data_IF_002489064258
#
_entry.id   IF_002489064258
#
_cell.length_a   1.000
_cell.length_b   1.000
_cell.length_c   1.000
_cell.angle_alpha   90.00
_cell.angle_beta   90.00
_cell.angle_gamma   90.00
#
_symmetry.space_group_name_H-M   'P 1'
#
loop_
_entity.id
_entity.type
_entity.pdbx_description
1 polymer ?
#
# COMPACT_ATOMS: atom_id res chain seq x y z
N UNK A 1 30.36 -23.88 76.45
CA UNK A 1 28.52 -24.30 76.76
C UNK A 1 28.03 -24.61 76.15
N UNK A 2 27.87 -25.88 75.74
CA UNK A 2 26.39 -26.80 75.94
C UNK A 2 25.09 -26.46 75.40
N UNK A 3 24.77 -26.97 74.24
CA UNK A 3 23.86 -27.91 73.48
C UNK A 3 22.46 -28.00 74.32
N UNK A 4 21.44 -28.30 73.79
CA UNK A 4 20.47 -29.31 73.43
C UNK A 4 19.25 -28.55 72.69
N UNK A 5 19.21 -29.36 71.56
CA UNK A 5 18.18 -30.32 71.01
C UNK A 5 16.42 -30.02 71.67
N UNK A 6 16.03 -30.45 70.80
CA UNK A 6 15.56 -31.51 69.74
C UNK A 6 13.91 -31.01 69.32
N UNK A 7 12.94 -30.89 68.04
CA UNK A 7 12.97 -33.01 67.84
C UNK A 7 12.49 -32.49 66.18
N UNK A 8 12.78 -32.95 65.08
CA UNK A 8 12.83 -34.27 64.27
C UNK A 8 11.19 -34.51 63.48
N UNK A 9 11.02 -34.11 62.15
CA UNK A 9 10.26 -34.87 62.04
C UNK A 9 9.96 -34.71 60.19
N UNK A 10 11.25 -35.41 59.54
CA UNK A 10 10.90 -35.91 58.41
C UNK A 10 9.96 -36.56 57.55
N UNK A 11 9.62 -36.45 57.11
CA UNK A 11 9.18 -37.06 55.74
C UNK A 11 9.13 -36.77 54.56
N UNK A 12 10.03 -36.56 53.64
CA UNK A 12 10.62 -36.92 52.50
C UNK A 12 9.48 -37.48 51.62
N UNK A 13 8.42 -37.85 51.02
CA UNK A 13 7.83 -38.37 50.01
C UNK A 13 8.26 -37.80 48.54
N UNK A 14 8.70 -38.99 48.32
CA UNK A 14 9.04 -39.30 46.89
C UNK A 14 7.65 -40.08 46.06
N UNK A 15 7.23 -39.29 45.38
CA UNK A 15 5.88 -41.05 44.86
C UNK A 15 5.96 -40.07 43.76
N UNK A 16 6.43 -40.47 42.11
CA UNK A 16 5.75 -40.66 41.11
C UNK A 16 5.76 -39.23 40.34
N UNK A 17 6.45 -39.40 39.00
CA UNK A 17 6.17 -38.96 37.49
C UNK A 17 5.00 -39.68 37.02
N UNK A 18 4.10 -39.25 37.19
CA UNK A 18 3.08 -39.62 36.47
C UNK A 18 2.33 -38.35 35.47
N UNK A 19 2.53 -38.36 33.64
CA UNK A 19 1.87 -37.47 32.82
C UNK A 19 -0.03 -37.97 33.36
N UNK A 20 -0.63 -36.68 33.54
CA UNK A 20 -1.65 -36.86 33.18
C UNK A 20 -2.53 -35.52 32.13
N UNK A 21 -2.39 -35.71 30.70
CA UNK A 21 -3.41 -35.12 30.17
C UNK A 21 -4.75 -34.80 30.39
N UNK A 22 -5.46 -34.29 30.09
CA UNK A 22 -7.31 -34.47 30.07
C UNK A 22 -7.47 -33.00 30.86
N UNK A 23 -8.05 -31.73 30.07
CA UNK A 23 -9.19 -31.56 28.81
C UNK A 23 -9.09 -30.15 28.74
N UNK A 24 -9.00 -29.42 27.35
CA UNK A 24 -9.21 -28.01 27.37
C UNK A 24 -10.83 -28.11 26.90
N UNK A 25 -11.59 -27.89 27.12
CA UNK A 25 -12.67 -27.41 26.97
C UNK A 25 -12.74 -27.04 25.77
N UNK A 26 -13.86 -28.41 25.25
CA UNK A 26 -14.30 -28.19 23.61
C UNK A 26 -15.27 -27.48 23.36
N UNK A 27 -15.50 -26.21 23.28
CA UNK A 27 -16.65 -25.39 23.08
C UNK A 27 -16.15 -25.75 21.54
N UNK A 28 -17.40 -26.05 20.80
CA UNK A 28 -17.29 -26.28 19.16
C UNK A 28 -17.66 -25.04 18.54
N UNK A 29 -16.80 -24.51 18.05
CA UNK A 29 -16.70 -23.59 17.04
C UNK A 29 -16.04 -24.05 15.88
N UNK A 30 -15.98 -24.41 14.62
CA UNK A 30 -16.04 -24.98 13.27
C UNK A 30 -14.35 -24.51 13.31
N UNK A 31 -12.58 -24.87 13.67
CA UNK A 31 -12.13 -24.36 13.67
C UNK A 31 -11.10 -25.52 12.51
N UNK A 32 -11.68 -24.76 11.05
CA UNK A 32 -11.00 -25.31 10.06
C UNK A 32 -9.50 -25.02 10.35
N UNK A 33 -8.46 -26.10 10.87
CA UNK A 33 -7.03 -26.68 10.83
C UNK A 33 -6.60 -25.52 9.43
N UNK A 34 -6.26 -24.33 9.17
CA UNK A 34 -5.23 -24.21 8.35
C UNK A 34 -3.85 -23.90 8.95
N UNK A 35 -2.55 -24.82 8.42
CA UNK A 35 -1.53 -25.33 8.33
C UNK A 35 -0.59 -23.72 7.49
N UNK A 36 -1.57 -22.87 7.91
CA UNK A 36 -0.46 -21.46 7.17
C UNK A 36 0.17 -20.65 8.19
N UNK A 37 1.61 -20.02 8.13
CA UNK A 37 1.82 -19.16 8.88
C UNK A 37 1.20 -17.62 8.46
N UNK A 38 1.02 -16.73 10.00
CA UNK A 38 0.01 -15.45 9.60
C UNK A 38 0.88 -14.74 8.89
N UNK A 39 0.14 -14.18 7.86
CA UNK A 39 1.00 -12.79 7.00
C UNK A 39 0.58 -11.93 7.62
N UNK A 40 1.87 -11.05 8.02
CA UNK A 40 1.75 -9.35 9.26
C UNK A 40 1.83 -8.34 7.72
N UNK A 41 1.06 -7.97 8.42
CA UNK A 41 1.23 -6.04 7.67
C UNK A 41 1.59 -5.08 8.34
N UNK A 42 2.78 -4.23 8.11
CA UNK A 42 2.74 -2.99 8.97
C UNK A 42 1.86 -1.86 8.92
N UNK A 43 1.04 -1.50 9.62
CA UNK A 43 -0.39 -0.41 9.30
C UNK A 43 0.05 1.00 9.81
N UNK A 44 1.61 1.09 10.65
CA UNK A 44 1.96 2.67 11.10
C UNK A 44 3.33 2.63 10.89
N UNK A 45 4.18 3.97 10.63
CA UNK A 45 5.76 3.37 10.95
C UNK A 45 6.30 3.78 12.36
N UNK A 46 5.31 3.17 13.41
CA UNK A 46 5.52 2.86 14.70
C UNK A 46 6.27 1.10 14.60
N UNK A 47 5.78 0.84 13.46
CA UNK A 47 5.70 -1.03 13.46
C UNK A 47 5.18 -1.56 14.21
N UNK A 48 3.51 -1.35 14.18
CA UNK A 48 2.16 -1.60 14.35
C UNK A 48 2.18 -2.97 13.88
N UNK A 49 2.08 -4.10 13.61
CA UNK A 49 1.63 -5.22 12.82
C UNK A 49 0.20 -6.07 12.94
N UNK A 50 -0.36 -6.16 12.23
CA UNK A 50 -1.57 -6.68 12.33
C UNK A 50 -1.57 -7.73 11.04
N UNK A 51 -1.42 -9.26 12.23
CA UNK A 51 -1.52 -10.50 11.40
C UNK A 51 -2.31 -11.05 11.18
N UNK A 52 -2.31 -11.80 9.98
CA UNK A 52 -4.03 -12.70 9.42
C UNK A 52 -3.49 -14.00 8.69
N UNK A 53 -3.76 -14.84 8.73
CA UNK A 53 -3.64 -15.97 7.88
C UNK A 53 -4.47 -16.27 6.82
N UNK A 54 -5.11 -14.82 6.38
CA UNK A 54 -5.67 -14.60 5.12
C UNK A 54 -5.91 -12.89 4.89
N UNK A 55 -5.16 -12.21 4.25
CA UNK A 55 -4.49 -10.60 4.28
C UNK A 55 -6.11 -10.55 3.14
N UNK A 56 -6.17 -11.36 2.32
CA UNK A 56 -7.36 -10.90 1.11
C UNK A 56 -8.50 -10.95 2.18
N UNK A 57 -8.84 -12.02 2.24
CA UNK A 57 -10.41 -11.99 3.15
C UNK A 57 -9.97 -10.81 4.15
N UNK A 58 -9.54 -10.40 4.92
CA UNK A 58 -9.31 -9.45 5.98
C UNK A 58 -9.13 -7.66 4.89
N UNK A 59 -8.65 -8.23 4.26
CA UNK A 59 -8.57 -6.86 3.17
C UNK A 59 -10.05 -6.27 2.49
N UNK A 60 -10.45 -7.74 2.17
CA UNK A 60 -12.34 -7.62 1.57
C UNK A 60 -12.84 -7.03 2.80
N UNK A 61 -12.84 -7.90 4.24
CA UNK A 61 -13.95 -7.78 5.31
C UNK A 61 -13.57 -5.99 5.78
N UNK A 62 -12.46 -5.70 5.63
CA UNK A 62 -12.17 -4.12 5.95
C UNK A 62 -12.87 -3.29 5.11
N UNK A 63 -13.26 -3.71 3.61
CA UNK A 63 -13.80 -2.63 2.38
C UNK A 63 -15.31 -2.59 2.65
N UNK A 64 -15.72 -3.50 3.39
CA UNK A 64 -16.90 -4.50 3.97
C UNK A 64 -17.29 -3.55 5.07
N UNK A 65 -17.02 -2.96 5.99
CA UNK A 65 -17.17 -2.51 6.76
C UNK A 65 -17.38 -1.21 6.99
N UNK A 66 -19.03 -0.45 6.46
CA UNK A 66 -19.65 0.76 6.64
C UNK A 66 -18.90 1.83 7.81
N UNK A 67 -18.94 1.21 9.08
CA UNK A 67 -18.57 1.96 9.78
C UNK A 67 -17.31 2.53 10.01
N UNK A 68 -15.90 2.34 9.37
CA UNK A 68 -14.78 3.05 8.88
C UNK A 68 -15.17 4.23 7.65
N UNK A 69 -15.93 4.60 6.92
CA UNK A 69 -16.65 5.28 6.39
C UNK A 69 -17.52 6.26 6.78
N UNK A 70 -16.15 7.22 7.18
CA UNK A 70 -16.55 8.45 7.64
C UNK A 70 -16.57 9.81 6.53
N UNK A 71 -18.27 9.80 5.93
CA UNK A 71 -18.41 10.39 4.39
C UNK A 71 -19.89 10.08 4.18
N UNK A 72 -20.96 10.49 4.37
CA UNK A 72 -22.67 10.80 4.08
C UNK A 72 -22.14 11.46 2.64
N UNK A 73 -23.00 10.36 1.25
CA UNK A 73 -23.38 10.76 0.19
C UNK A 73 -24.15 9.44 -0.83
N UNK A 74 -25.11 9.03 -0.41
CA UNK A 74 -25.91 7.73 -1.08
C UNK A 74 -26.87 8.44 -1.38
N UNK A 75 -26.89 9.26 -2.59
CA UNK A 75 -28.77 9.79 -2.81
C UNK A 75 -28.31 9.23 -4.31
N UNK A 76 -29.24 8.15 -4.51
CA UNK A 76 -29.30 7.00 -5.85
C UNK A 76 -30.43 7.73 -6.99
N UNK A 77 -29.77 8.37 -7.86
CA UNK A 77 -30.44 8.67 -9.14
C UNK A 77 -30.18 7.80 -10.18
N UNK A 78 -31.62 6.63 -10.38
CA UNK A 78 -31.48 6.13 -11.84
C UNK A 78 -31.00 6.56 -13.05
N UNK A 79 -29.58 6.13 -13.42
CA UNK A 79 -29.20 6.58 -14.35
C UNK A 79 -28.87 5.99 -15.57
N UNK A 80 -28.85 5.40 -16.60
CA UNK A 80 -28.43 4.55 -17.26
C UNK A 80 -27.10 4.32 -17.73
N UNK A 81 -25.93 4.73 -16.66
CA UNK A 81 -25.02 5.11 -17.52
C UNK A 81 -23.87 4.29 -17.14
N UNK A 82 -23.10 4.01 -17.85
CA UNK A 82 -21.93 3.57 -17.75
C UNK A 82 -20.99 3.98 -16.52
N UNK A 83 -20.88 3.15 -15.34
CA UNK A 83 -19.85 3.22 -14.53
C UNK A 83 -18.82 2.98 -15.49
N UNK A 84 -17.60 3.62 -16.05
CA UNK A 84 -16.44 3.73 -16.18
C UNK A 84 -16.00 4.04 -14.62
N UNK A 85 -15.39 2.84 -14.50
CA UNK A 85 -14.45 2.70 -13.03
C UNK A 85 -13.56 3.76 -13.53
N UNK A 86 -13.81 4.82 -12.20
CA UNK A 86 -12.71 5.76 -11.92
C UNK A 86 -11.43 5.37 -11.79
N UNK A 87 -11.00 4.17 -12.71
CA UNK A 87 -9.63 3.48 -12.03
C UNK A 87 -8.68 2.71 -13.45
N UNK A 88 -8.20 4.03 -13.88
CA UNK A 88 -7.13 3.80 -14.32
C UNK A 88 -6.44 4.77 -15.09
N UNK A 89 -6.16 5.57 -14.64
CA UNK A 89 -6.08 7.11 -15.54
C UNK A 89 -4.47 6.45 -16.07
N UNK A 90 -4.34 6.44 -17.47
CA UNK A 90 -3.12 5.78 -17.96
C UNK A 90 -2.36 6.66 -18.35
N UNK A 91 -1.41 6.65 -17.39
CA UNK A 91 -0.17 7.68 -17.25
C UNK A 91 0.87 7.00 -18.35
N UNK A 92 0.95 6.28 -18.92
CA UNK A 92 1.87 5.65 -19.98
C UNK A 92 2.45 4.28 -19.57
N UNK A 93 3.61 4.26 -19.68
CA UNK A 93 4.28 3.25 -19.58
C UNK A 93 5.05 3.18 -18.23
N UNK A 94 4.88 1.83 -17.71
CA UNK A 94 5.04 1.63 -15.92
C UNK A 94 6.52 2.34 -15.52
N UNK A 95 6.75 3.10 -14.50
CA UNK A 95 7.83 3.82 -14.33
C UNK A 95 8.91 2.97 -12.96
N UNK A 96 10.27 2.95 -13.60
CA UNK A 96 10.94 1.75 -12.82
C UNK A 96 11.65 2.55 -11.66
N UNK A 97 11.65 1.79 -10.67
CA UNK A 97 11.77 2.17 -9.21
C UNK A 97 12.97 1.44 -8.81
N UNK A 98 14.57 1.72 -9.43
CA UNK A 98 15.69 1.13 -9.16
C UNK A 98 16.88 1.90 -8.73
N UNK A 99 18.03 1.59 -8.66
CA UNK A 99 19.48 2.18 -7.86
C UNK A 99 19.55 1.76 -6.56
N UNK A 100 20.20 2.99 -6.08
CA UNK A 100 19.97 3.33 -4.73
C UNK A 100 19.01 3.65 -3.67
N UNK A 101 18.48 3.76 -2.73
CA UNK A 101 17.67 4.28 -1.82
C UNK A 101 17.53 5.36 -2.02
N UNK A 102 18.72 6.29 -2.07
CA UNK A 102 18.05 7.69 -2.24
C UNK A 102 18.16 7.61 -3.39
N UNK A 103 18.27 7.23 -4.45
CA UNK A 103 17.42 7.24 -6.12
C UNK A 103 16.38 7.31 -6.15
N UNK A 104 15.95 5.84 -6.06
CA UNK A 104 14.54 5.14 -5.40
C UNK A 104 13.57 6.36 -4.87
N UNK A 105 14.07 7.15 -3.77
CA UNK A 105 13.07 7.50 -2.85
C UNK A 105 12.84 9.14 -3.63
N UNK A 106 13.56 9.69 -4.79
CA UNK A 106 13.51 10.74 -5.55
C UNK A 106 12.78 10.45 -6.31
N UNK A 107 12.92 9.18 -7.13
CA UNK A 107 11.57 8.46 -8.15
C UNK A 107 10.26 8.28 -7.53
N UNK A 108 10.49 7.88 -6.20
CA UNK A 108 8.84 8.07 -6.10
C UNK A 108 8.41 9.15 -5.69
N UNK A 109 9.30 10.19 -5.14
CA UNK A 109 8.64 11.44 -4.87
C UNK A 109 8.17 12.02 -6.32
N UNK A 110 8.98 12.02 -7.87
CA UNK A 110 8.36 12.35 -8.57
C UNK A 110 7.36 11.77 -9.14
N UNK A 111 7.07 10.75 -8.80
CA UNK A 111 5.79 9.67 -9.03
C UNK A 111 4.38 10.36 -8.19
N UNK A 112 4.73 10.31 -7.03
CA UNK A 112 3.67 11.09 -6.19
C UNK A 112 3.02 12.22 -6.76
N UNK A 113 4.09 12.87 -7.20
CA UNK A 113 3.80 14.37 -7.59
C UNK A 113 3.60 14.64 -8.99
N UNK A 114 3.55 13.70 -9.97
CA UNK A 114 2.98 13.66 -11.58
C UNK A 114 1.66 12.94 -11.38
N UNK A 115 1.36 11.91 -9.95
CA UNK A 115 0.03 11.69 -9.85
C UNK A 115 -0.78 12.73 -9.81
N UNK A 116 -0.47 13.16 -8.31
CA UNK A 116 -1.34 14.62 -8.36
C UNK A 116 -1.60 15.40 -9.43
N UNK A 117 -0.56 15.96 -10.05
CA UNK A 117 -0.57 16.80 -11.25
C UNK A 117 -2.08 16.26 -11.88
N UNK A 118 -1.62 14.92 -12.61
CA UNK A 118 -2.69 14.28 -14.05
C UNK A 118 -3.66 14.28 -12.85
N UNK A 119 -3.94 14.12 -11.97
CA UNK A 119 -5.53 14.29 -11.47
C UNK A 119 -5.93 15.13 -11.23
N UNK A 120 -4.96 16.01 -10.29
CA UNK A 120 -5.44 17.58 -9.31
C UNK A 120 -5.67 18.82 -10.23
N UNK A 121 -4.49 18.27 -12.04
CA UNK A 121 -5.15 19.53 -12.31
C UNK A 121 -5.27 19.06 -13.66
N UNK A 122 -4.60 18.14 -14.75
CA UNK A 122 -4.75 17.96 -16.39
C UNK A 122 -6.10 17.55 -16.53
N UNK A 123 -6.53 16.74 -15.30
CA UNK A 123 -8.41 15.44 -15.47
C UNK A 123 -9.24 16.73 -14.71
N UNK A 124 -8.93 17.78 -14.00
CA UNK A 124 -9.90 18.49 -13.31
C UNK A 124 -10.23 19.77 -14.15
N UNK A 125 -9.19 20.05 -14.71
CA UNK A 125 -9.10 21.44 -15.84
C UNK A 125 -9.74 21.43 -17.25
N UNK A 126 -10.63 22.47 -17.10
CA UNK A 126 -11.00 22.21 -19.26
C UNK A 126 -10.01 22.74 -19.95
N UNK A 127 -8.82 23.63 -19.24
CA UNK A 127 -7.99 23.96 -20.08
C UNK A 127 -7.02 22.59 -21.12
N UNK A 128 -6.75 21.98 -20.04
CA UNK A 128 -5.87 20.31 -20.06
C UNK A 128 -7.19 19.43 -21.05
N UNK A 129 -8.17 19.62 -21.50
CA UNK A 129 -9.13 18.81 -22.52
C UNK A 129 -8.75 18.20 -23.32
N UNK A 130 -8.04 19.17 -24.28
CA UNK A 130 -7.78 18.58 -26.10
C UNK A 130 -5.62 17.98 -25.51
N UNK A 131 -5.40 17.79 -24.10
CA UNK A 131 -3.96 17.33 -24.06
C UNK A 131 -4.20 15.93 -23.27
N UNK A 132 -4.72 15.74 -22.54
CA UNK A 132 -5.34 14.33 -21.42
C UNK A 132 -4.92 13.21 -22.40
N UNK A 133 -5.28 13.12 -23.43
CA UNK A 133 -4.84 11.95 -23.90
C UNK A 133 -3.03 11.61 -24.67
N UNK A 134 -2.57 12.99 -24.36
CA UNK A 134 -1.49 12.93 -25.22
C UNK A 134 -0.55 13.03 -23.79
N UNK A 135 -1.25 13.36 -22.48
CA UNK A 135 -0.42 13.33 -20.84
C UNK A 135 -0.22 12.21 -20.49
N UNK A 136 1.28 11.38 -21.15
CA UNK A 136 1.05 10.11 -20.74
C UNK A 136 3.37 9.71 -20.88
N UNK A 137 3.84 8.75 -19.77
CA UNK A 137 5.27 8.59 -20.04
C UNK A 137 5.26 7.87 -20.99
N UNK A 138 6.38 8.14 -21.79
CA UNK A 138 6.57 6.83 -23.35
C UNK A 138 7.72 6.03 -22.95
N UNK A 139 8.19 6.55 -21.34
CA UNK A 139 9.42 5.59 -21.25
C UNK A 139 9.47 4.88 -19.86
N UNK A 140 9.88 4.16 -19.87
CA UNK A 140 9.81 3.25 -18.02
C UNK A 140 11.12 4.39 -17.55
N UNK A 141 11.70 5.41 -17.33
CA UNK A 141 12.73 5.96 -16.88
C UNK A 141 12.11 7.10 -16.85
N UNK A 142 11.21 8.05 -17.19
CA UNK A 142 11.22 9.41 -17.00
C UNK A 142 11.23 9.57 -15.63
N UNK A 143 10.75 9.35 -14.58
CA UNK A 143 10.79 9.66 -13.13
C UNK A 143 12.16 9.73 -12.77
N UNK A 144 12.43 8.64 -13.43
CA UNK A 144 14.74 8.80 -12.83
C UNK A 144 14.71 9.92 -13.45
N UNK A 145 14.71 10.15 -14.87
CA UNK A 145 15.09 11.23 -15.75
C UNK A 145 14.98 12.88 -14.86
N UNK A 146 13.68 13.13 -14.51
CA UNK A 146 12.88 14.03 -14.15
C UNK A 146 13.43 14.30 -13.06
N UNK A 147 13.69 13.29 -12.01
CA UNK A 147 14.75 13.07 -10.37
C UNK A 147 15.87 13.45 -10.40
N UNK A 148 16.98 13.64 -11.97
CA UNK A 148 17.90 14.32 -11.73
C UNK A 148 18.28 15.43 -12.93
N UNK A 149 16.62 16.08 -12.93
CA UNK A 149 16.93 17.42 -13.77
C UNK A 149 16.88 17.57 -15.39
N UNK A 150 16.28 16.52 -16.21
CA UNK A 150 16.65 16.39 -17.17
C UNK A 150 15.13 17.37 -17.84
N UNK A 151 14.22 17.72 -17.32
CA UNK A 151 12.95 18.51 -17.45
C UNK A 151 13.42 19.71 -17.59
N UNK A 152 14.72 20.51 -17.27
CA UNK A 152 15.08 21.32 -17.52
C UNK A 152 16.51 21.48 -18.47
N UNK A 153 17.37 20.34 -18.28
CA UNK A 153 18.56 20.30 -18.82
C UNK A 153 18.30 19.56 -20.22
N UNK A 154 16.89 19.26 -20.75
CA UNK A 154 17.01 18.21 -21.51
C UNK A 154 15.02 18.72 -22.02
N UNK A 155 14.51 19.62 -22.24
CA UNK A 155 13.37 20.08 -22.10
C UNK A 155 12.57 19.41 -23.55
N UNK A 156 13.56 19.42 -24.65
CA UNK A 156 12.17 19.27 -25.72
C UNK A 156 12.41 17.66 -25.67
N UNK A 157 13.05 16.74 -25.40
CA UNK A 157 13.45 15.59 -25.06
C UNK A 157 12.10 14.67 -23.93
N UNK A 158 12.44 15.75 -23.07
CA UNK A 158 11.19 15.26 -22.12
C UNK A 158 10.07 15.70 -22.15
N UNK A 159 9.87 16.99 -23.18
CA UNK A 159 8.24 17.26 -23.61
C UNK A 159 7.87 16.12 -24.09
N UNK A 160 8.44 15.43 -25.41
CA UNK A 160 8.10 14.33 -26.37
C UNK A 160 7.37 12.95 -25.82
N UNK A 161 8.93 12.64 -24.81
CA UNK A 161 8.58 11.56 -23.99
C UNK A 161 8.14 11.79 -22.40
N UNK A 162 7.96 11.96 -21.61
CA UNK A 162 8.01 12.22 -20.63
C UNK A 162 7.10 13.61 -20.28
N UNK A 163 5.93 13.79 -21.32
CA UNK A 163 5.43 15.23 -20.50
C UNK A 163 4.31 15.24 -19.20
N UNK A 164 4.11 14.01 -18.75
CA UNK A 164 3.46 13.92 -17.70
C UNK A 164 4.58 14.02 -16.16
N UNK A 165 5.75 13.71 -16.10
CA UNK A 165 6.65 13.27 -15.45
C UNK A 165 7.09 14.99 -14.74
N UNK A 166 7.24 15.45 -15.88
CA UNK A 166 7.71 17.18 -16.22
C UNK A 166 6.50 17.83 -16.37
N UNK A 167 5.64 17.48 -16.03
CA UNK A 167 4.33 18.12 -16.08
C UNK A 167 4.09 19.29 -17.21
N UNK A 168 4.58 18.89 -18.06
CA UNK A 168 4.36 19.50 -19.38
C UNK A 168 3.33 19.52 -20.47
N UNK A 169 2.33 18.46 -20.03
CA UNK A 169 0.78 18.13 -20.54
C UNK A 169 0.11 19.46 -21.90
N UNK A 170 0.06 20.64 -21.25
CA UNK A 170 -0.19 21.68 -21.79
C UNK A 170 0.43 21.99 -23.32
N UNK A 171 1.81 21.59 -22.93
CA UNK A 171 2.64 21.63 -24.21
C UNK A 171 2.95 20.67 -24.85
N UNK A 172 2.47 19.44 -24.72
CA UNK A 172 2.41 18.10 -25.62
C UNK A 172 1.91 18.56 -26.87
N UNK A 173 1.12 19.92 -27.44
CA UNK A 173 0.49 20.03 -28.66
C UNK A 173 1.29 20.68 -29.57
N UNK A 174 2.87 20.86 -29.19
CA UNK A 174 3.25 22.41 -29.91
C UNK A 174 3.90 21.62 -31.39
N UNK A 175 4.55 20.46 -30.95
CA UNK A 175 5.41 19.74 -32.11
C UNK A 175 4.41 19.09 -33.48
N UNK A 176 3.44 19.92 -33.25
CA UNK A 176 2.52 19.10 -34.95
C UNK A 176 2.34 20.95 -35.76
N UNK A 177 3.20 21.84 -35.53
CA UNK A 177 3.16 22.58 -36.42
C UNK A 177 4.64 23.64 -36.50
N UNK A 178 5.62 22.05 -37.25
CA UNK A 178 7.00 22.64 -37.69
C UNK A 178 6.96 21.38 -38.91
#
# INVERSE_FOLDING_TARGET
MMMMMTNIGIIVSLASLLLARHTASSSSSSSSSFNGEPKCIAVDSYSTYICTDDPVASRRAAMADPSLVDGEGADGDDDDGIVVSVHDVDLGVEQRIAGSEMEQLRIRNVLRRMRAYVEDEVLSRSEYEHVRDKCKNGHELCAFWTSVGECESNRGFMLDICPAACRLCLLSNINMMG
#
